data_IF_781636839569
#
_entry.id   IF_781636839569
#
_cell.length_a   1.000
_cell.length_b   1.000
_cell.length_c   1.000
_cell.angle_alpha   90.00
_cell.angle_beta   90.00
_cell.angle_gamma   90.00
#
_symmetry.space_group_name_H-M   'P 1'
#
loop_
_entity.id
_entity.type
_entity.pdbx_description
1 polymer ?
#
# COMPACT_ATOMS: atom_id res chain seq x y z
N UNK A 1 45.31 51.81 -24.19
CA UNK A 1 44.17 52.23 -22.82
C UNK A 1 43.92 50.89 -22.40
N UNK A 2 44.84 50.32 -21.48
CA UNK A 2 44.16 50.13 -19.94
C UNK A 2 42.47 49.17 -20.12
N UNK A 3 42.83 47.91 -19.83
CA UNK A 3 42.63 46.90 -18.74
C UNK A 3 41.29 47.15 -18.26
N UNK A 4 40.33 45.69 -17.71
CA UNK A 4 40.55 45.75 -16.57
C UNK A 4 39.95 44.18 -16.43
N UNK A 5 40.88 42.79 -16.18
CA UNK A 5 40.14 41.85 -16.10
C UNK A 5 39.94 41.71 -14.63
N UNK A 6 38.77 41.04 -13.86
CA UNK A 6 37.93 40.82 -12.93
C UNK A 6 38.49 39.70 -12.36
N UNK A 7 39.38 39.51 -11.62
CA UNK A 7 39.63 38.13 -10.86
C UNK A 7 39.53 38.48 -9.17
N UNK A 8 38.26 36.96 -9.24
CA UNK A 8 37.79 36.74 -7.94
C UNK A 8 38.88 36.17 -7.26
N UNK A 9 38.95 36.77 -6.18
CA UNK A 9 40.22 36.48 -4.75
C UNK A 9 39.18 36.02 -3.47
N UNK A 10 39.30 34.80 -3.77
CA UNK A 10 39.23 34.27 -2.28
C UNK A 10 39.95 34.35 -1.12
N UNK A 11 39.76 35.04 -0.29
CA UNK A 11 40.52 35.19 1.06
C UNK A 11 39.92 33.39 1.97
N UNK A 12 40.29 32.42 1.21
CA UNK A 12 40.47 31.31 1.71
C UNK A 12 41.98 30.53 2.47
N UNK A 13 42.90 31.38 2.84
CA UNK A 13 44.00 30.79 3.53
C UNK A 13 44.92 31.69 4.41
N UNK A 14 44.39 31.79 5.84
CA UNK A 14 45.06 32.77 6.55
C UNK A 14 44.78 32.12 7.83
N UNK A 15 44.47 30.82 8.07
CA UNK A 15 44.65 30.26 9.19
C UNK A 15 45.70 28.95 9.71
N UNK A 16 46.27 28.37 8.38
CA UNK A 16 47.38 27.55 8.78
C UNK A 16 48.94 28.54 9.01
N UNK A 17 49.03 29.82 8.73
CA UNK A 17 50.36 30.44 8.91
C UNK A 17 50.46 30.35 10.21
N UNK A 18 49.60 30.72 11.13
CA UNK A 18 49.79 30.87 12.65
C UNK A 18 50.36 29.85 13.67
N UNK A 19 49.60 28.58 13.06
CA UNK A 19 50.05 27.45 14.20
C UNK A 19 51.35 27.30 13.95
N UNK A 20 52.17 26.97 12.81
CA UNK A 20 53.89 26.27 12.92
C UNK A 20 54.71 27.73 13.92
N UNK A 21 54.30 28.84 13.62
CA UNK A 21 55.09 29.98 13.95
C UNK A 21 55.12 30.03 15.51
N UNK A 22 53.41 29.49 16.20
CA UNK A 22 53.51 29.54 17.77
C UNK A 22 54.11 28.24 18.25
N UNK A 23 53.52 26.87 17.45
CA UNK A 23 54.23 25.77 18.13
C UNK A 23 55.95 26.10 18.80
N UNK A 24 56.68 26.44 17.31
CA UNK A 24 58.51 26.49 17.36
C UNK A 24 58.48 26.98 18.20
N UNK A 25 58.28 28.54 18.73
CA UNK A 25 58.11 29.36 19.45
C UNK A 25 57.43 28.96 21.12
N UNK A 26 56.34 28.32 21.48
CA UNK A 26 56.18 27.37 22.42
C UNK A 26 57.25 26.16 22.39
N UNK A 27 57.76 25.30 21.55
CA UNK A 27 58.76 24.48 22.20
C UNK A 27 60.26 25.45 22.31
N UNK A 28 60.59 25.99 21.51
CA UNK A 28 61.89 26.63 21.89
C UNK A 28 62.02 27.62 23.05
N UNK A 29 60.91 28.47 23.12
CA UNK A 29 61.10 29.65 24.61
C UNK A 29 61.89 29.15 25.64
N UNK A 30 62.66 29.73 26.18
CA UNK A 30 63.10 29.54 26.83
C UNK A 30 62.39 30.38 28.51
N UNK A 31 61.38 30.56 28.44
CA UNK A 31 59.96 31.14 29.00
C UNK A 31 58.97 30.91 27.99
N UNK A 32 57.70 29.90 28.65
CA UNK A 32 57.06 29.30 27.94
C UNK A 32 55.67 29.97 28.31
N UNK A 33 55.97 30.57 29.56
CA UNK A 33 54.62 31.37 30.15
C UNK A 33 54.25 32.44 29.31
N UNK A 34 55.25 33.24 28.73
CA UNK A 34 55.45 34.21 28.06
C UNK A 34 54.58 34.06 26.51
N UNK A 35 55.50 33.01 26.19
CA UNK A 35 54.30 32.50 24.57
C UNK A 35 52.92 32.08 24.84
N UNK A 36 52.58 30.96 26.24
CA UNK A 36 51.25 31.13 26.12
C UNK A 36 50.59 32.22 27.01
N UNK A 37 50.99 33.61 26.97
CA UNK A 37 50.23 34.61 27.01
C UNK A 37 49.79 35.10 25.32
N UNK A 38 49.84 34.80 24.34
CA UNK A 38 49.63 34.95 23.09
C UNK A 38 48.69 34.23 22.53
N UNK A 39 48.13 33.24 23.42
CA UNK A 39 47.05 32.60 23.13
C UNK A 39 45.40 33.25 23.44
N UNK A 40 44.81 32.98 22.69
CA UNK A 40 42.97 33.80 23.60
C UNK A 40 42.69 32.66 24.14
N UNK A 41 42.49 33.30 25.58
CA UNK A 41 41.59 32.89 26.24
C UNK A 41 40.63 31.73 26.26
N UNK A 42 40.14 30.71 26.60
CA UNK A 42 39.31 29.93 25.92
C UNK A 42 38.82 29.37 24.94
N UNK A 43 39.83 29.61 24.19
CA UNK A 43 40.15 28.46 22.84
C UNK A 43 40.92 27.38 23.29
N UNK A 44 40.62 26.08 22.25
CA UNK A 44 40.99 25.09 21.65
C UNK A 44 42.72 25.15 22.32
N UNK A 45 43.20 25.72 21.06
CA UNK A 45 44.62 26.04 21.61
C UNK A 45 45.71 26.61 22.96
N UNK A 46 44.54 27.52 23.86
CA UNK A 46 44.85 27.56 24.94
C UNK A 46 44.72 26.90 26.09
N UNK A 47 43.45 26.15 26.06
CA UNK A 47 43.96 24.92 27.34
C UNK A 47 44.72 23.82 27.01
N UNK A 48 45.02 23.30 25.43
CA UNK A 48 46.06 22.11 25.45
C UNK A 48 47.28 23.12 25.94
N UNK A 49 48.07 23.94 25.38
CA UNK A 49 49.58 23.95 25.65
C UNK A 49 49.30 24.68 26.68
N UNK A 50 48.38 25.48 27.45
CA UNK A 50 48.73 25.53 28.74
C UNK A 50 48.65 23.76 29.74
N UNK A 51 47.73 23.03 29.57
CA UNK A 51 48.37 22.24 30.19
C UNK A 51 49.20 21.26 29.79
N UNK A 52 49.64 21.00 28.55
CA UNK A 52 51.09 20.22 27.94
C UNK A 52 52.01 21.04 28.94
N UNK A 53 52.02 22.41 28.79
CA UNK A 53 53.53 23.36 29.87
C UNK A 53 53.06 22.81 31.69
N UNK A 54 51.87 22.63 31.92
CA UNK A 54 51.97 22.07 33.32
C UNK A 54 52.38 20.93 33.26
N UNK A 55 51.89 19.94 32.29
CA UNK A 55 52.59 18.39 32.77
C UNK A 55 54.10 18.37 32.44
N UNK A 56 54.40 19.32 31.36
CA UNK A 56 55.71 19.52 30.84
C UNK A 56 56.92 19.57 32.33
N UNK A 57 56.36 20.82 33.40
CA UNK A 57 56.52 21.37 34.27
C UNK A 57 56.46 20.33 35.58
N UNK A 58 55.39 19.23 35.68
CA UNK A 58 55.11 18.66 36.72
C UNK A 58 53.91 19.36 37.14
N UNK A 59 53.20 19.87 37.22
CA UNK A 59 52.26 21.48 37.83
C UNK A 59 50.40 20.44 37.81
N UNK A 60 50.96 19.36 38.59
CA UNK A 60 49.28 18.84 38.73
C UNK A 60 48.42 19.62 39.16
N UNK A 61 48.75 20.59 40.00
CA UNK A 61 47.57 21.40 40.23
C UNK A 61 46.69 22.11 39.15
N UNK A 62 47.85 23.26 39.10
CA UNK A 62 47.39 24.00 37.86
C UNK A 62 46.87 23.22 36.73
N UNK A 63 47.40 21.61 36.18
CA UNK A 63 46.82 20.94 35.35
C UNK A 63 45.45 20.59 35.72
N UNK A 64 45.33 19.93 37.01
CA UNK A 64 43.76 19.61 36.93
C UNK A 64 43.01 21.04 37.09
N UNK A 65 43.41 22.24 37.41
CA UNK A 65 42.46 23.70 37.18
C UNK A 65 42.31 23.60 35.71
N UNK A 66 43.66 23.67 35.09
CA UNK A 66 42.95 23.91 33.62
C UNK A 66 42.38 22.99 32.54
N UNK A 67 41.78 21.96 33.13
CA UNK A 67 41.19 20.74 32.92
C UNK A 67 40.34 20.91 33.32
N UNK A 68 39.99 21.21 34.38
CA UNK A 68 38.38 21.55 34.86
C UNK A 68 38.06 22.61 33.90
N UNK A 69 38.63 23.76 34.08
CA UNK A 69 37.87 24.82 33.06
C UNK A 69 37.54 24.19 31.77
N UNK A 70 38.80 23.62 31.25
CA UNK A 70 38.51 23.19 29.47
C UNK A 70 37.19 22.16 29.94
N UNK A 71 36.50 21.32 30.78
CA UNK A 71 35.37 20.62 30.74
C UNK A 71 34.54 21.00 31.02
N UNK A 72 34.32 22.42 31.66
CA UNK A 72 33.08 23.53 31.88
C UNK A 72 33.05 23.73 30.94
N UNK A 73 33.71 24.71 29.63
CA UNK A 73 33.84 25.44 29.24
C UNK A 73 33.01 24.15 27.28
N UNK A 74 33.76 23.15 27.24
CA UNK A 74 33.48 22.35 26.24
C UNK A 74 33.22 20.49 27.12
N UNK A 75 31.90 20.50 27.28
CA UNK A 75 31.94 19.22 28.14
C UNK A 75 32.19 18.13 27.31
N UNK A 76 31.43 17.48 25.90
CA UNK A 76 32.60 16.41 25.42
C UNK A 76 34.15 16.71 25.06
N UNK A 77 34.86 15.29 25.12
CA UNK A 77 35.96 15.09 24.93
C UNK A 77 36.37 15.46 23.38
N UNK A 78 37.25 16.20 22.69
CA UNK A 78 38.01 16.43 21.26
C UNK A 78 39.00 16.00 21.72
N UNK A 79 39.77 15.55 20.53
CA UNK A 79 40.97 15.26 19.93
C UNK A 79 42.27 15.96 20.80
N UNK A 80 42.46 16.97 21.18
CA UNK A 80 43.31 18.02 21.93
C UNK A 80 43.27 17.22 23.41
N UNK A 81 42.08 17.32 23.86
CA UNK A 81 41.88 17.12 25.38
C UNK A 81 42.03 16.00 25.35
N UNK A 82 41.96 14.90 25.02
CA UNK A 82 41.95 13.31 25.06
C UNK A 82 43.94 12.99 24.59
N UNK A 83 44.36 13.94 23.45
CA UNK A 83 45.98 13.74 23.59
C UNK A 83 46.27 14.20 24.99
N UNK A 84 46.04 15.56 25.52
CA UNK A 84 46.32 15.30 27.49
C UNK A 84 46.35 14.69 28.23
N UNK A 85 44.89 13.80 28.15
CA UNK A 85 44.08 13.03 28.83
C UNK A 85 45.19 11.48 28.87
N UNK A 86 45.59 10.85 28.20
CA UNK A 86 45.93 10.01 27.43
C UNK A 86 47.78 9.86 28.17
N UNK A 87 47.99 11.24 27.53
CA UNK A 87 49.83 11.58 28.10
C UNK A 87 49.73 11.79 29.68
N UNK A 88 48.94 12.35 30.22
CA UNK A 88 48.71 12.13 31.64
C UNK A 88 49.01 10.76 32.29
N UNK A 89 48.01 10.18 31.63
CA UNK A 89 47.88 8.57 32.15
C UNK A 89 49.44 7.91 32.06
N UNK A 90 49.80 7.95 30.59
CA UNK A 90 50.71 7.04 30.62
C UNK A 90 52.35 7.55 31.42
N UNK A 91 52.23 9.12 31.90
CA UNK A 91 53.10 9.82 31.98
C UNK A 91 53.27 9.17 33.71
N UNK A 92 52.10 9.42 34.51
CA UNK A 92 51.57 8.53 36.07
C UNK A 92 52.05 7.21 35.81
N UNK A 93 52.57 6.40 34.61
CA UNK A 93 52.64 4.85 34.61
C UNK A 93 53.87 4.66 35.90
N UNK A 94 54.69 5.09 36.12
CA UNK A 94 55.56 5.01 37.27
C UNK A 94 54.96 5.06 38.58
N UNK A 95 54.24 5.93 38.61
CA UNK A 95 54.07 5.93 40.11
C UNK A 95 52.46 5.35 40.26
N UNK A 96 51.27 5.26 39.53
CA UNK A 96 50.32 4.23 39.60
C UNK A 96 49.93 3.45 38.62
N UNK A 97 50.76 2.41 38.00
CA UNK A 97 50.51 1.18 36.86
C UNK A 97 49.03 1.03 37.07
N UNK A 98 48.41 0.65 37.96
CA UNK A 98 47.15 0.04 37.80
C UNK A 98 46.03 1.19 37.49
N UNK A 99 45.95 1.95 37.80
CA UNK A 99 45.31 3.13 37.11
C UNK A 99 46.05 3.97 35.81
N UNK A 100 46.58 3.59 35.47
CA UNK A 100 47.08 3.88 33.95
C UNK A 100 46.57 2.93 33.13
N UNK A 101 46.62 1.60 34.04
CA UNK A 101 46.47 0.36 32.85
C UNK A 101 45.17 0.25 32.66
N UNK A 102 44.25 0.34 33.59
CA UNK A 102 43.08 0.39 33.81
C UNK A 102 42.04 1.49 32.98
N UNK A 103 42.97 2.89 32.91
CA UNK A 103 42.68 3.86 32.02
C UNK A 103 42.53 3.60 30.60
N UNK A 104 43.84 2.95 30.37
CA UNK A 104 44.08 2.15 28.93
C UNK A 104 43.51 1.45 28.25
N UNK A 105 43.06 0.73 29.22
CA UNK A 105 42.12 -0.41 29.00
C UNK A 105 40.98 0.11 28.19
N UNK A 106 40.08 0.47 29.38
CA UNK A 106 38.62 1.50 29.00
C UNK A 106 39.22 2.47 27.73
N UNK A 107 39.96 3.05 27.31
CA UNK A 107 40.08 3.67 26.83
C UNK A 107 40.58 3.37 25.47
N UNK A 108 41.02 2.23 24.87
CA UNK A 108 41.45 1.62 23.84
C UNK A 108 40.14 0.25 23.71
N UNK A 109 39.36 -0.20 24.27
CA UNK A 109 38.33 -0.72 24.25
C UNK A 109 39.21 -2.45 24.12
N UNK A 110 40.12 -2.60 24.93
CA UNK A 110 40.57 -3.83 24.89
C UNK A 110 40.09 -4.69 25.58
N UNK A 111 39.42 -5.80 24.65
CA UNK A 111 38.54 -6.84 25.14
C UNK A 111 39.43 -8.19 24.73
N UNK A 112 39.16 -9.00 25.51
CA UNK A 112 39.90 -10.77 25.43
C UNK A 112 39.02 -11.47 25.54
N UNK A 113 37.56 -11.51 24.62
CA UNK A 113 36.44 -11.94 24.78
C UNK A 113 36.90 -12.58 23.05
N UNK A 114 37.95 -12.34 22.70
CA UNK A 114 38.31 -13.52 21.45
C UNK A 114 38.39 -14.87 21.75
N UNK A 115 37.04 -15.63 21.33
CA UNK A 115 36.99 -17.17 21.60
C UNK A 115 38.59 -17.70 20.35
N UNK A 116 38.64 -18.58 20.71
CA UNK A 116 39.91 -19.78 19.88
C UNK A 116 38.92 -20.39 18.56
N UNK A 117 39.07 -19.48 17.52
CA UNK A 117 38.41 -20.31 15.98
C UNK A 117 38.81 -21.52 15.76
N UNK A 118 38.17 -22.04 16.33
CA UNK A 118 38.55 -24.05 15.63
C UNK A 118 37.85 -24.37 14.75
N UNK A 119 38.71 -24.01 13.94
CA UNK A 119 38.59 -24.66 12.58
C UNK A 119 38.06 -26.05 12.17
N UNK A 120 38.30 -26.66 13.00
CA UNK A 120 37.76 -28.34 12.83
C UNK A 120 36.77 -28.90 13.34
N UNK A 121 36.16 -27.98 14.32
CA UNK A 121 35.23 -28.22 15.22
C UNK A 121 33.77 -28.30 14.50
N UNK A 122 33.09 -29.65 14.03
CA UNK A 122 31.78 -29.44 13.75
C UNK A 122 31.31 -28.82 14.25
N UNK A 123 29.68 -27.85 13.95
CA UNK A 123 29.07 -27.16 14.55
C UNK A 123 27.83 -28.14 15.57
N UNK A 124 28.15 -27.61 16.64
CA UNK A 124 26.92 -28.66 17.36
C UNK A 124 25.45 -28.14 17.18
N UNK A 125 25.27 -28.14 16.19
CA UNK A 125 23.74 -27.41 15.82
C UNK A 125 22.75 -28.49 15.05
N UNK A 126 21.44 -28.43 15.67
CA UNK A 126 20.51 -29.19 14.88
C UNK A 126 20.70 -29.11 13.67
N UNK A 127 20.80 -30.74 12.94
CA UNK A 127 20.52 -30.71 11.53
C UNK A 127 19.37 -31.08 10.88
N UNK A 128 18.42 -31.28 11.87
CA UNK A 128 16.71 -31.14 11.06
C UNK A 128 16.00 -30.27 12.35
N UNK A 129 15.14 -30.25 11.24
CA UNK A 129 13.90 -29.40 12.27
C UNK A 129 12.46 -30.53 12.99
N UNK A 130 12.42 -30.41 14.04
CA UNK A 130 10.98 -31.16 14.55
C UNK A 130 9.80 -30.61 14.03
N UNK A 131 9.70 -31.99 13.44
CA UNK A 131 8.49 -32.01 12.49
C UNK A 131 6.95 -31.76 13.12
N UNK A 132 6.47 -31.64 14.28
CA UNK A 132 5.65 -32.31 15.44
C UNK A 132 5.49 -30.79 15.68
N UNK A 133 6.71 -29.71 15.31
CA UNK A 133 6.39 -28.18 15.43
C UNK A 133 6.22 -27.35 14.13
N UNK A 134 6.52 -27.81 12.98
CA UNK A 134 6.27 -27.48 11.72
C UNK A 134 5.11 -28.14 10.52
N UNK A 135 4.46 -28.95 11.54
CA UNK A 135 3.43 -29.30 10.78
C UNK A 135 2.20 -28.35 10.58
N UNK A 136 1.82 -28.78 9.57
CA UNK A 136 0.47 -27.72 8.93
C UNK A 136 -0.67 -27.53 10.59
N UNK A 137 -1.03 -28.14 11.20
CA UNK A 137 -1.95 -28.25 11.81
C UNK A 137 -1.46 -27.39 12.89
N UNK A 138 -0.24 -27.38 13.63
CA UNK A 138 0.23 -26.51 14.55
C UNK A 138 -0.15 -25.08 13.85
N UNK A 139 0.37 -24.64 12.58
CA UNK A 139 0.02 -23.27 11.78
C UNK A 139 -1.30 -23.25 12.11
N UNK A 140 -2.19 -24.25 11.58
CA UNK A 140 -3.24 -23.46 11.61
C UNK A 140 -3.89 -23.72 12.39
N UNK A 141 -3.80 -23.96 13.46
CA UNK A 141 -4.31 -23.63 14.86
C UNK A 141 -3.68 -22.46 15.81
N UNK A 142 -2.33 -22.17 15.72
CA UNK A 142 -2.37 -20.97 15.63
C UNK A 142 -2.40 -19.78 15.36
N UNK A 143 -2.88 -19.75 13.97
CA UNK A 143 -3.81 -18.45 13.10
C UNK A 143 -4.92 -18.47 13.82
N UNK A 144 -5.82 -19.48 13.82
CA UNK A 144 -7.04 -19.60 13.86
C UNK A 144 -7.46 -18.99 15.58
N UNK A 145 -5.96 -18.88 16.75
CA UNK A 145 -6.28 -18.88 17.91
C UNK A 145 -5.59 -17.20 18.17
N UNK A 146 -4.21 -17.11 17.25
CA UNK A 146 -4.06 -15.65 17.51
C UNK A 146 -3.74 -14.42 16.69
N UNK A 147 -4.17 -15.25 15.11
CA UNK A 147 -4.59 -14.40 14.21
C UNK A 147 -5.88 -14.10 13.51
N UNK A 148 -6.58 -13.53 14.63
CA UNK A 148 -7.90 -13.26 13.84
C UNK A 148 -8.63 -12.68 12.75
N UNK A 149 -7.49 -12.12 12.12
CA UNK A 149 -7.41 -11.79 10.73
C UNK A 149 -7.34 -12.71 9.65
N UNK A 150 -6.41 -13.75 10.13
CA UNK A 150 -6.40 -14.61 9.33
C UNK A 150 -5.39 -14.06 8.15
N UNK A 151 -4.34 -13.28 8.71
CA UNK A 151 -2.97 -12.39 7.70
C UNK A 151 -1.74 -13.41 7.56
N UNK A 152 -1.84 -14.74 8.48
CA UNK A 152 -0.13 -15.47 8.09
C UNK A 152 -1.00 -16.67 7.44
N UNK A 153 -2.33 -16.63 6.77
CA UNK A 153 -2.76 -17.61 6.05
C UNK A 153 -2.33 -17.63 4.33
N UNK A 154 -1.78 -18.37 3.85
CA UNK A 154 -2.23 -18.26 1.96
C UNK A 154 -3.62 -18.13 1.55
N UNK A 155 -3.68 -17.89 0.07
CA UNK A 155 -4.85 -17.98 -0.25
C UNK A 155 -5.27 -19.54 -0.22
N UNK A 156 -4.52 -20.33 -0.61
CA UNK A 156 -4.85 -21.73 -0.37
C UNK A 156 -5.06 -22.24 0.92
N UNK A 157 -4.84 -21.63 2.36
CA UNK A 157 -4.96 -22.28 3.37
C UNK A 157 -6.13 -21.03 3.56
N UNK A 158 -6.83 -20.14 2.76
CA UNK A 158 -8.09 -19.71 3.22
C UNK A 158 -9.30 -20.70 2.23
N UNK A 159 -8.90 -20.94 1.11
CA UNK A 159 -9.71 -21.76 0.40
C UNK A 159 -9.79 -23.23 0.84
N UNK A 160 -8.84 -23.92 1.72
CA UNK A 160 -8.96 -24.85 2.34
C UNK A 160 -9.81 -24.77 3.74
N UNK A 161 -9.50 -23.80 4.23
CA UNK A 161 -10.86 -23.51 5.25
C UNK A 161 -11.80 -23.59 4.74
N UNK A 162 -12.61 -23.30 3.79
CA UNK A 162 -14.28 -22.65 3.28
C UNK A 162 -14.15 -24.35 3.06
N UNK A 163 -13.00 -24.93 1.56
CA UNK A 163 -13.43 -26.53 1.45
C UNK A 163 -13.69 -27.43 2.48
N UNK A 164 -12.58 -27.27 3.48
CA UNK A 164 -12.78 -28.86 4.28
C UNK A 164 -13.98 -28.50 5.55
N UNK A 165 -14.78 -26.88 5.48
CA UNK A 165 -16.01 -26.61 6.30
C UNK A 165 -14.88 -26.47 7.97
N UNK A 166 -13.76 -25.96 8.26
CA UNK A 166 -13.38 -25.72 9.47
C UNK A 166 -14.26 -24.68 10.46
N UNK A 167 -14.32 -24.90 11.64
CA UNK A 167 -15.04 -24.00 12.20
C UNK A 167 -14.45 -22.92 12.51
N UNK A 168 -15.52 -21.48 11.73
CA UNK A 168 -14.50 -20.34 12.03
C UNK A 168 -15.77 -19.18 12.45
N UNK A 169 -15.37 -18.64 13.57
CA UNK A 169 -16.04 -17.53 14.43
C UNK A 169 -16.45 -16.39 12.95
N UNK A 170 -17.93 -16.15 13.43
CA UNK A 170 -18.66 -14.83 12.08
C UNK A 170 -17.12 -13.70 11.43
N UNK A 171 -16.74 -13.37 12.85
CA UNK A 171 -15.45 -12.22 12.30
C UNK A 171 -14.31 -13.28 11.19
N UNK A 172 -13.76 -14.37 11.64
CA UNK A 172 -12.44 -14.97 10.76
C UNK A 172 -13.23 -15.74 9.10
N UNK A 173 -14.67 -16.15 9.32
CA UNK A 173 -15.08 -16.53 8.15
C UNK A 173 -15.75 -15.30 7.44
N UNK A 174 -15.69 -13.68 7.76
CA UNK A 174 -15.82 -12.95 6.99
C UNK A 174 -14.30 -12.18 6.72
N UNK A 175 -13.40 -12.70 7.20
CA UNK A 175 -11.74 -12.08 7.22
C UNK A 175 -11.72 -13.01 6.07
N UNK A 176 -12.12 -14.53 5.73
CA UNK A 176 -11.49 -15.44 4.97
C UNK A 176 -12.20 -15.11 3.67
N UNK A 177 -13.66 -14.62 3.67
CA UNK A 177 -14.13 -14.47 2.18
C UNK A 177 -13.76 -13.09 1.78
N UNK A 178 -13.77 -11.58 2.79
CA UNK A 178 -12.82 -10.66 1.88
C UNK A 178 -11.74 -10.85 1.22
N UNK A 179 -10.60 -11.88 1.84
CA UNK A 179 -9.47 -11.80 0.88
C UNK A 179 -9.64 -13.17 0.01
N UNK A 180 -10.48 -13.92 -0.37
CA UNK A 180 -10.61 -15.21 -1.34
C UNK A 180 -10.78 -14.61 -2.70
N UNK A 181 -9.84 -14.69 -3.34
CA UNK A 181 -9.35 -14.51 -4.88
C UNK A 181 -10.37 -15.01 -5.81
N UNK A 182 -10.62 -16.32 -5.52
CA UNK A 182 -11.22 -17.29 -6.65
C UNK A 182 -12.39 -17.82 -6.14
N UNK A 183 -13.38 -17.83 -6.79
CA UNK A 183 -14.75 -18.66 -6.47
C UNK A 183 -14.55 -20.11 -6.29
N UNK A 184 -14.04 -20.59 -7.08
CA UNK A 184 -13.72 -22.43 -7.28
C UNK A 184 -13.92 -23.39 -5.94
N UNK A 185 -14.30 -22.68 -4.78
CA UNK A 185 -14.03 -23.22 -3.87
C UNK A 185 -14.92 -24.26 -3.32
N UNK A 186 -14.77 -25.52 -3.24
CA UNK A 186 -16.42 -26.06 -2.76
C UNK A 186 -16.87 -25.52 -1.33
N UNK A 187 -18.15 -25.32 -1.20
CA UNK A 187 -18.80 -25.02 0.07
C UNK A 187 -19.08 -23.44 0.18
N UNK A 188 -18.36 -22.72 -0.97
CA UNK A 188 -18.00 -21.35 -0.65
C UNK A 188 -19.50 -20.76 -0.61
N UNK A 189 -20.51 -20.84 -1.65
CA UNK A 189 -21.90 -20.44 -1.70
C UNK A 189 -22.65 -20.89 0.06
N UNK A 190 -22.32 -21.79 0.84
CA UNK A 190 -22.89 -22.39 2.13
C UNK A 190 -22.03 -21.22 3.36
N UNK A 191 -20.81 -20.80 2.72
CA UNK A 191 -19.90 -20.07 4.04
C UNK A 191 -20.49 -18.87 3.35
N UNK A 192 -21.07 -17.93 2.06
CA UNK A 192 -21.91 -17.00 1.86
C UNK A 192 -22.82 -16.87 3.14
N UNK A 193 -23.86 -17.66 2.61
CA UNK A 193 -24.90 -17.78 3.55
C UNK A 193 -24.93 -17.58 5.19
N UNK A 194 -24.03 -18.46 5.66
CA UNK A 194 -23.50 -18.15 7.12
C UNK A 194 -23.23 -17.00 6.96
N UNK A 195 -22.50 -16.57 6.20
CA UNK A 195 -21.88 -14.33 6.71
C UNK A 195 -23.54 -13.67 6.48
N UNK A 196 -23.70 -13.90 5.81
CA UNK A 196 -24.97 -12.85 5.01
C UNK A 196 -26.41 -13.47 6.80
N UNK A 197 -26.61 -14.10 6.82
CA UNK A 197 -27.20 -14.79 8.13
C UNK A 197 -26.45 -14.13 9.75
N UNK A 198 -25.30 -13.70 9.57
CA UNK A 198 -24.21 -13.75 11.44
C UNK A 198 -24.57 -12.07 11.09
N UNK A 199 -24.60 -11.16 9.73
CA UNK A 199 -24.43 -10.01 9.71
C UNK A 199 -25.35 -9.55 8.62
N UNK A 200 -26.85 -9.33 8.93
CA UNK A 200 -27.89 -8.75 7.79
C UNK A 200 -27.24 -7.28 7.68
N UNK A 201 -26.31 -6.42 7.78
CA UNK A 201 -26.40 -5.25 7.45
C UNK A 201 -25.63 -5.00 6.55
N UNK A 202 -24.71 -6.48 6.06
CA UNK A 202 -23.79 -6.50 4.87
C UNK A 202 -24.70 -7.05 3.49
N UNK A 203 -24.46 -6.25 2.78
CA UNK A 203 -25.26 -6.98 1.31
C UNK A 203 -24.74 -7.42 0.34
N UNK A 204 -25.23 -8.26 -0.52
CA UNK A 204 -24.39 -8.77 -1.90
C UNK A 204 -24.03 -7.52 -2.70
N UNK A 205 -22.56 -7.84 -2.90
CA UNK A 205 -21.76 -6.83 -3.51
C UNK A 205 -20.53 -5.82 -2.89
N UNK A 206 -20.45 -6.04 -1.22
CA UNK A 206 -19.91 -5.65 -0.31
C UNK A 206 -18.25 -6.40 0.23
N UNK A 207 -18.48 -7.54 -0.23
CA UNK A 207 -17.10 -8.30 -0.31
C UNK A 207 -16.84 -8.35 -1.77
N UNK A 208 -15.38 -8.26 -2.14
CA UNK A 208 -14.60 -8.29 -3.36
C UNK A 208 -15.22 -10.20 -4.05
N UNK A 209 -15.25 -10.94 -3.44
CA UNK A 209 -15.93 -12.40 -4.13
C UNK A 209 -16.82 -12.25 -4.55
N UNK A 210 -17.96 -11.40 -4.01
CA UNK A 210 -19.48 -11.35 -4.75
C UNK A 210 -19.45 -11.29 -6.04
N UNK A 211 -17.94 -10.27 -6.46
CA UNK A 211 -17.98 -10.01 -8.10
C UNK A 211 -17.21 -11.02 -8.73
N UNK A 212 -16.47 -12.21 -8.31
CA UNK A 212 -15.84 -13.66 -8.89
C UNK A 212 -16.61 -14.67 -8.85
N UNK A 213 -17.78 -14.36 -8.00
CA UNK A 213 -18.84 -15.81 -8.11
C UNK A 213 -19.47 -16.54 -9.65
N UNK A 214 -19.09 -17.90 -9.93
CA UNK A 214 -19.56 -18.39 -10.81
C UNK A 214 -21.28 -18.27 -11.53
N UNK A 215 -21.49 -18.29 -12.49
CA UNK A 215 -23.44 -17.97 -12.92
C UNK A 215 -23.70 -19.12 -12.20
N UNK A 216 -23.91 -20.50 -12.07
CA UNK A 216 -24.20 -21.31 -11.11
C UNK A 216 -23.96 -21.15 -9.63
N UNK A 217 -23.35 -20.43 -8.83
CA UNK A 217 -22.94 -20.22 -7.31
C UNK A 217 -24.13 -18.54 -7.42
N UNK A 218 -24.42 -18.26 -8.36
CA UNK A 218 -25.21 -16.85 -8.26
C UNK A 218 -26.78 -17.30 -8.44
N UNK A 219 -26.90 -18.32 -9.66
CA UNK A 219 -28.02 -19.24 -9.71
C UNK A 219 -28.42 -19.73 -8.31
N UNK A 220 -27.86 -20.32 -7.27
CA UNK A 220 -27.83 -20.33 -5.79
C UNK A 220 -28.21 -19.44 -4.78
N UNK A 221 -27.76 -18.35 -5.36
CA UNK A 221 -27.91 -16.88 -4.77
C UNK A 221 -29.01 -16.60 -4.74
N UNK A 222 -29.46 -16.61 -5.99
CA UNK A 222 -30.74 -15.34 -6.55
C UNK A 222 -32.09 -15.35 -6.19
N UNK A 223 -32.63 -16.50 -5.04
CA UNK A 223 -33.93 -16.27 -4.56
C UNK A 223 -33.86 -15.03 -3.40
N UNK A 224 -32.55 -15.09 -2.53
CA UNK A 224 -32.76 -14.07 -2.04
C UNK A 224 -31.54 -12.79 -1.86
N UNK A 225 -31.15 -12.47 -3.11
CA UNK A 225 -30.09 -11.82 -3.52
C UNK A 225 -30.44 -11.27 -5.09
N UNK A 226 -31.05 -11.69 -5.74
CA UNK A 226 -31.85 -11.44 -7.05
C UNK A 226 -32.56 -9.92 -7.12
N UNK A 227 -32.84 -9.47 -6.83
CA UNK A 227 -33.44 -8.08 -6.08
C UNK A 227 -32.44 -7.16 -6.24
N UNK A 228 -31.24 -7.10 -5.59
CA UNK A 228 -29.58 -6.47 -5.20
C UNK A 228 -29.39 -6.05 -6.58
N UNK A 229 -29.04 -4.40 -6.58
CA UNK A 229 -28.60 -3.70 -8.01
C UNK A 229 -27.79 -4.34 -8.17
N UNK A 230 -26.54 -4.74 -7.12
CA UNK A 230 -25.02 -4.97 -7.28
C UNK A 230 -24.84 -6.70 -7.51
N UNK A 231 -26.31 -7.59 -7.14
CA UNK A 231 -26.34 -8.42 -7.70
C UNK A 231 -26.43 -8.57 -9.19
N UNK A 232 -27.29 -8.27 -9.80
CA UNK A 232 -27.81 -8.15 -10.73
C UNK A 232 -26.80 -7.42 -11.66
N UNK A 233 -26.15 -6.24 -11.92
CA UNK A 233 -24.89 -5.95 -12.28
C UNK A 233 -24.06 -7.11 -12.18
N UNK A 234 -23.59 -7.39 -11.33
CA UNK A 234 -22.55 -8.68 -11.55
C UNK A 234 -22.81 -10.36 -12.27
N UNK A 235 -23.88 -10.73 -12.04
CA UNK A 235 -24.94 -11.51 -13.13
C UNK A 235 -24.69 -11.33 -14.41
N UNK A 236 -25.31 -10.06 -15.16
CA UNK A 236 -25.64 -9.46 -16.38
C UNK A 236 -23.67 -9.51 -16.83
N UNK A 237 -22.57 -8.62 -15.90
CA UNK A 237 -21.28 -8.95 -16.56
C UNK A 237 -20.72 -10.19 -16.49
N UNK A 238 -21.38 -11.83 -15.68
CA UNK A 238 -20.89 -12.49 -16.19
C UNK A 238 -21.80 -13.75 -17.29
N UNK A 239 -22.80 -12.67 -17.69
CA UNK A 239 -23.15 -13.55 -18.97
C UNK A 239 -22.63 -12.94 -19.99
N UNK A 240 -21.54 -12.23 -20.27
CA UNK A 240 -20.78 -11.39 -21.35
C UNK A 240 -20.23 -12.86 -21.80
N UNK A 241 -19.73 -12.85 -22.96
CA UNK A 241 -19.04 -13.46 -23.81
C UNK A 241 -17.25 -13.78 -24.15
N UNK A 242 -16.81 -14.47 -24.34
CA UNK A 242 -15.80 -14.82 -23.89
C UNK A 242 -14.66 -13.21 -24.25
N UNK A 243 -13.50 -13.47 -23.53
CA UNK A 243 -12.88 -12.01 -23.92
C UNK A 243 -12.15 -11.95 -25.47
N UNK A 244 -12.06 -13.07 -26.18
CA UNK A 244 -11.44 -13.38 -27.55
C UNK A 244 -12.52 -12.82 -28.39
N UNK A 245 -13.59 -12.58 -28.13
CA UNK A 245 -14.88 -12.15 -28.75
C UNK A 245 -15.11 -10.44 -29.30
N UNK A 246 -14.79 -9.98 -30.06
CA UNK A 246 -15.49 -8.93 -30.39
C UNK A 246 -16.83 -8.48 -30.68
N UNK A 247 -17.36 -8.08 -29.57
CA UNK A 247 -18.94 -7.68 -30.02
C UNK A 247 -19.40 -7.11 -31.11
N UNK A 248 -18.26 -6.01 -31.64
CA UNK A 248 -18.53 -4.86 -32.66
C UNK A 248 -18.38 -5.92 -34.44
N UNK A 249 -17.30 -6.98 -34.17
CA UNK A 249 -17.19 -7.56 -35.49
C UNK A 249 -18.37 -8.99 -35.83
N UNK A 250 -18.26 -9.62 -34.50
CA UNK A 250 -19.03 -10.75 -34.33
C UNK A 250 -20.41 -10.29 -34.07
N UNK A 251 -21.37 -10.14 -35.23
CA UNK A 251 -22.98 -9.87 -35.28
C UNK A 251 -23.69 -11.21 -34.53
N UNK A 252 -23.17 -12.37 -34.58
CA UNK A 252 -24.07 -12.99 -34.36
C UNK A 252 -23.34 -13.78 -32.52
N UNK A 253 -22.33 -13.67 -32.33
CA UNK A 253 -22.53 -13.54 -31.23
C UNK A 253 -22.77 -12.24 -30.16
N UNK A 254 -22.92 -11.05 -30.60
CA UNK A 254 -24.24 -9.78 -30.31
C UNK A 254 -25.04 -10.02 -30.15
N UNK A 255 -25.66 -10.71 -30.76
CA UNK A 255 -27.01 -11.18 -31.01
C UNK A 255 -27.76 -12.35 -29.62
N UNK A 256 -26.58 -12.99 -29.77
CA UNK A 256 -26.54 -14.45 -28.69
C UNK A 256 -26.35 -13.68 -27.51
N UNK A 257 -25.42 -12.71 -27.04
CA UNK A 257 -25.46 -12.08 -26.08
C UNK A 257 -26.97 -11.05 -25.43
N UNK A 258 -27.23 -10.49 -26.53
CA UNK A 258 -28.05 -10.02 -26.22
C UNK A 258 -29.53 -10.60 -25.89
N UNK A 259 -29.88 -11.90 -26.28
CA UNK A 259 -30.71 -12.72 -26.05
C UNK A 259 -30.77 -13.52 -24.36
N UNK A 260 -29.38 -13.61 -24.24
CA UNK A 260 -28.72 -14.09 -22.89
C UNK A 260 -29.12 -13.30 -22.03
N UNK A 261 -28.76 -11.59 -22.01
CA UNK A 261 -29.01 -11.06 -20.49
C UNK A 261 -30.66 -10.23 -21.14
N UNK A 262 -31.32 -10.27 -21.74
CA UNK A 262 -32.79 -10.14 -21.95
C UNK A 262 -33.41 -11.51 -21.15
N UNK A 263 -33.34 -12.59 -21.66
CA UNK A 263 -33.91 -14.09 -20.73
C UNK A 263 -33.36 -13.77 -19.48
N UNK A 264 -32.54 -13.07 -18.76
CA UNK A 264 -32.27 -12.98 -17.69
C UNK A 264 -33.16 -11.81 -17.08
N UNK A 265 -32.90 -10.32 -17.78
CA UNK A 265 -33.62 -9.01 -17.15
C UNK A 265 -35.03 -9.21 -17.28
N UNK A 266 -35.75 -10.39 -17.94
CA UNK A 266 -37.32 -10.18 -18.50
C UNK A 266 -37.64 -10.50 -16.42
N UNK A 267 -36.80 -11.47 -16.28
CA UNK A 267 -37.36 -12.09 -14.52
C UNK A 267 -37.17 -11.14 -13.68
N UNK A 268 -36.52 -10.13 -13.84
CA UNK A 268 -35.97 -9.24 -12.55
C UNK A 268 -37.31 -8.24 -13.04
N UNK A 269 -38.20 -7.95 -11.98
CA UNK A 269 -38.92 -7.27 -11.25
C UNK A 269 -38.99 -5.80 -11.36
N UNK A 270 -37.78 -5.25 -10.82
CA UNK A 270 -37.97 -4.01 -10.49
C UNK A 270 -36.64 -3.42 -10.97
N UNK A 271 -36.54 -3.46 -12.16
CA UNK A 271 -35.22 -2.66 -12.82
C UNK A 271 -35.28 -2.63 -14.40
N UNK A 272 -36.70 -1.23 -14.38
CA UNK A 272 -37.01 -0.68 -15.42
C UNK A 272 -35.76 -0.50 -16.41
N UNK A 273 -34.96 0.66 -16.44
CA UNK A 273 -33.48 1.19 -16.79
C UNK A 273 -32.68 0.17 -17.23
N UNK A 274 -32.19 -0.93 -16.39
CA UNK A 274 -31.82 -1.98 -17.52
C UNK A 274 -32.63 -2.82 -18.56
N UNK A 275 -33.53 -2.96 -18.21
CA UNK A 275 -34.86 -3.37 -19.09
C UNK A 275 -34.36 -2.56 -20.62
N UNK A 276 -34.93 -1.00 -20.12
CA UNK A 276 -34.48 -0.17 -21.32
C UNK A 276 -33.49 -0.29 -22.39
N UNK A 277 -32.39 -0.17 -21.57
CA UNK A 277 -31.51 -0.08 -21.62
C UNK A 277 -30.95 -1.62 -23.07
N UNK A 278 -30.91 -2.60 -22.14
CA UNK A 278 -31.05 -4.30 -23.11
C UNK A 278 -31.80 -4.15 -24.22
N UNK A 279 -33.40 -3.97 -24.33
CA UNK A 279 -34.32 -3.99 -25.58
C UNK A 279 -33.44 -2.86 -26.27
N UNK A 280 -33.10 -1.21 -26.03
CA UNK A 280 -32.49 -0.29 -27.04
C UNK A 280 -31.46 -1.04 -27.74
N UNK A 281 -30.65 -1.70 -27.01
CA UNK A 281 -29.64 -2.22 -27.49
C UNK A 281 -29.72 -3.06 -28.75
N UNK A 282 -30.56 -4.10 -28.34
CA UNK A 282 -31.22 -5.06 -29.24
C UNK A 282 -32.18 -4.44 -30.35
N UNK A 283 -32.81 -3.55 -30.54
CA UNK A 283 -33.74 -2.88 -31.19
C UNK A 283 -33.09 -2.02 -32.32
N UNK A 284 -31.81 -1.65 -31.49
CA UNK A 284 -30.58 -0.70 -32.60
C UNK A 284 -29.92 -2.15 -33.19
N UNK A 285 -29.46 -3.27 -32.60
CA UNK A 285 -28.83 -4.23 -33.38
C UNK A 285 -30.00 -4.69 -34.83
N UNK A 286 -31.27 -5.12 -34.29
CA UNK A 286 -31.94 -5.54 -35.70
C UNK A 286 -32.21 -4.64 -36.69
N UNK A 287 -32.58 -2.89 -36.00
CA UNK A 287 -32.45 -2.10 -37.01
C UNK A 287 -31.49 -2.08 -38.12
N UNK A 288 -30.06 -2.06 -37.81
CA UNK A 288 -28.88 -2.45 -38.47
C UNK A 288 -28.85 -3.52 -39.67
N UNK A 289 -30.03 -4.32 -39.20
CA UNK A 289 -30.07 -5.72 -39.95
C UNK A 289 -30.80 -5.39 -41.20
N UNK A 290 -31.58 -4.69 -40.67
CA UNK A 290 -33.02 -4.29 -41.65
C UNK A 290 -34.91 -4.84 -41.33
N UNK A 291 -34.08 -5.60 -39.48
CA UNK A 291 -35.06 -6.47 -38.73
C UNK A 291 -35.72 -5.38 -38.11
N UNK A 292 -37.28 -5.46 -37.98
CA UNK A 292 -38.30 -4.58 -36.87
C UNK A 292 -39.01 -5.78 -36.31
N UNK A 293 -38.97 -5.91 -35.05
CA UNK A 293 -39.51 -6.96 -34.20
C UNK A 293 -40.70 -6.18 -33.83
N UNK A 294 -41.74 -6.19 -33.65
CA UNK A 294 -43.08 -5.37 -33.39
C UNK A 294 -43.26 -5.85 -32.06
N UNK A 295 -43.18 -6.81 -31.21
CA UNK A 295 -43.38 -7.24 -30.26
C UNK A 295 -42.20 -6.33 -29.07
N UNK A 296 -41.19 -7.09 -29.68
CA UNK A 296 -39.85 -6.31 -28.84
C UNK A 296 -40.19 -4.52 -28.56
N UNK A 297 -40.69 -4.24 -29.51
CA UNK A 297 -41.03 -2.76 -29.76
C UNK A 297 -41.80 -2.20 -29.25
N UNK A 298 -43.18 -3.15 -29.00
CA UNK A 298 -43.98 -2.59 -28.28
C UNK A 298 -43.27 -2.99 -26.57
N UNK A 299 -43.04 -3.64 -26.80
CA UNK A 299 -42.21 -4.35 -24.54
C UNK A 299 -41.35 -2.81 -24.69
N UNK A 300 -40.78 -2.38 -25.49
CA UNK A 300 -39.74 -0.83 -25.18
C UNK A 300 -40.29 0.30 -24.85
N UNK A 301 -41.51 0.43 -25.69
CA UNK A 301 -42.75 1.47 -25.26
C UNK A 301 -43.21 1.41 -24.12
N UNK A 302 -43.62 0.25 -23.68
CA UNK A 302 -44.26 0.55 -22.69
C UNK A 302 -43.23 0.30 -20.97
N UNK A 303 -42.21 1.02 -21.72
CA UNK A 303 -41.16 1.20 -20.60
C UNK A 303 -41.09 2.81 -19.92
N UNK A 304 -41.75 3.23 -19.13
CA UNK A 304 -42.13 4.74 -18.85
C UNK A 304 -40.71 5.71 -18.70
N UNK A 305 -40.34 6.56 -19.69
CA UNK A 305 -39.20 7.20 -19.80
C UNK A 305 -39.95 8.74 -20.44
N UNK A 306 -39.01 9.31 -20.24
CA UNK A 306 -39.29 10.92 -19.82
C UNK A 306 -38.56 11.73 -21.22
N UNK A 307 -39.30 11.96 -22.01
CA UNK A 307 -38.81 12.60 -23.64
C UNK A 307 -39.35 13.80 -24.40
N UNK A 308 -38.98 14.44 -25.27
CA UNK A 308 -40.04 15.54 -25.62
C UNK A 308 -41.36 15.02 -26.47
N UNK A 309 -41.07 13.92 -26.67
CA UNK A 309 -41.89 13.40 -27.73
C UNK A 309 -43.31 11.96 -26.99
N UNK A 310 -42.97 12.06 -25.89
CA UNK A 310 -43.89 11.09 -24.61
C UNK A 310 -45.28 12.03 -24.58
N UNK A 311 -46.80 11.68 -24.52
CA UNK A 311 -47.80 12.12 -24.16
C UNK A 311 -47.59 12.47 -22.78
N UNK A 312 -48.10 14.86 -22.99
CA UNK A 312 -47.86 15.09 -21.79
C UNK A 312 -48.74 15.18 -20.51
N UNK A 313 -49.96 14.43 -20.39
CA UNK A 313 -50.71 14.08 -20.14
C UNK A 313 -50.25 12.84 -18.79
N UNK A 314 -49.55 12.02 -20.00
CA UNK A 314 -48.86 10.24 -19.52
C UNK A 314 -48.01 10.69 -18.40
N UNK A 315 -46.96 12.74 -18.71
CA UNK A 315 -45.76 12.60 -17.81
C UNK A 315 -46.73 13.48 -16.52
N UNK A 316 -47.42 14.25 -16.60
CA UNK A 316 -48.28 14.29 -15.76
C UNK A 316 -48.77 13.47 -14.44
N UNK A 317 -49.46 12.43 -14.90
CA UNK A 317 -49.80 11.58 -14.33
C UNK A 317 -48.88 10.23 -13.88
N UNK A 318 -48.26 10.00 -14.41
CA UNK A 318 -47.48 8.60 -13.84
C UNK A 318 -46.55 9.04 -12.52
N UNK A 319 -46.95 8.54 -11.46
CA UNK A 319 -46.57 8.60 -10.36
C UNK A 319 -45.59 7.48 -9.80
N UNK A 320 -44.82 6.53 -10.68
CA UNK A 320 -44.21 5.14 -9.78
C UNK A 320 -42.28 6.13 -10.78
N UNK A 321 -41.82 4.80 -10.87
CA UNK A 321 -40.30 4.71 -11.05
C UNK A 321 -40.10 5.08 -12.96
N UNK A 322 -39.32 6.29 -12.74
CA UNK A 322 -39.11 6.29 -14.61
C UNK A 322 -37.54 5.65 -14.56
N UNK A 323 -37.70 5.29 -15.82
CA UNK A 323 -36.60 4.72 -16.73
C UNK A 323 -35.65 5.88 -16.83
N UNK A 324 -34.19 5.42 -16.01
CA UNK A 324 -33.00 6.81 -16.46
C UNK A 324 -32.17 6.15 -17.69
N UNK A 325 -32.41 6.97 -19.37
CA UNK A 325 -31.76 6.47 -20.10
C UNK A 325 -30.39 7.46 -20.55
N UNK A 326 -30.14 8.33 -19.59
CA UNK A 326 -28.90 8.47 -19.09
C UNK A 326 -28.13 7.61 -18.45
N UNK A 327 -28.49 6.49 -17.35
CA UNK A 327 -27.63 6.19 -16.16
C UNK A 327 -26.62 4.88 -16.91
N UNK A 328 -25.37 5.23 -16.42
CA UNK A 328 -24.21 4.29 -16.47
C UNK A 328 -24.43 3.49 -16.38
N UNK A 329 -24.61 2.54 -17.31
CA UNK A 329 -24.67 0.77 -17.48
C UNK A 329 -22.86 0.33 -18.12
N UNK A 330 -22.05 0.92 -18.36
CA UNK A 330 -20.91 1.02 -19.16
C UNK A 330 -20.38 -0.54 -18.30
N UNK A 331 -20.64 -0.78 -17.11
CA UNK A 331 -19.88 -2.16 -16.43
C UNK A 331 -20.53 -3.68 -16.30
N UNK A 332 -21.83 -3.43 -15.90
CA UNK A 332 -23.08 -4.63 -16.60
C UNK A 332 -23.27 -4.61 -17.88
N UNK A 333 -22.91 -3.65 -18.66
CA UNK A 333 -23.92 -3.82 -20.38
C UNK A 333 -22.28 -4.13 -21.22
N UNK A 334 -21.32 -3.96 -21.15
CA UNK A 334 -19.97 -4.08 -21.56
C UNK A 334 -19.53 -3.28 -22.39
N UNK A 335 -19.62 -1.47 -21.25
CA UNK A 335 -19.34 -0.22 -22.03
C UNK A 335 -20.11 0.20 -23.18
N UNK A 336 -21.17 -0.47 -23.29
CA UNK A 336 -22.35 0.35 -24.10
C UNK A 336 -22.86 2.41 -23.52
N UNK A 337 -22.26 2.53 -24.40
CA UNK A 337 -22.73 4.27 -24.07
C UNK A 337 -24.42 4.33 -23.90
N UNK A 338 -24.94 5.34 -22.98
CA UNK A 338 -25.74 5.89 -22.72
C UNK A 338 -26.93 6.30 -24.00
N UNK A 339 -28.49 6.19 -23.70
CA UNK A 339 -29.20 6.41 -24.89
C UNK A 339 -29.32 8.08 -25.31
N UNK A 340 -29.42 8.47 -24.05
CA UNK A 340 -29.66 10.15 -23.79
C UNK A 340 -31.13 10.58 -24.66
N UNK A 341 -31.10 10.23 -25.57
CA UNK A 341 -32.54 10.28 -26.62
C UNK A 341 -32.73 9.18 -27.90
N UNK A 342 -33.68 8.68 -27.61
CA UNK A 342 -33.84 7.24 -28.57
C UNK A 342 -35.10 7.46 -29.57
N UNK A 343 -35.30 8.93 -29.61
CA UNK A 343 -36.26 9.60 -30.91
C UNK A 343 -35.72 8.92 -32.29
N UNK A 344 -34.42 9.00 -32.70
CA UNK A 344 -34.57 8.83 -33.83
C UNK A 344 -34.85 7.16 -33.85
N UNK A 345 -34.60 6.16 -32.79
CA UNK A 345 -34.86 4.52 -33.11
C UNK A 345 -36.40 4.46 -33.13
N UNK A 346 -36.87 5.08 -32.44
CA UNK A 346 -38.72 5.23 -31.83
C UNK A 346 -38.84 5.48 -33.41
N UNK A 347 -38.80 6.56 -34.12
CA UNK A 347 -39.43 7.48 -34.87
C UNK A 347 -39.25 6.43 -36.55
N UNK A 348 -38.23 5.74 -36.53
CA UNK A 348 -37.71 5.02 -37.63
C UNK A 348 -38.14 3.35 -37.86
N UNK A 349 -38.83 2.74 -36.36
CA UNK A 349 -39.38 1.79 -35.94
C UNK A 349 -40.69 1.77 -36.22
N UNK A 350 -41.51 2.97 -35.76
CA UNK A 350 -42.88 3.39 -35.99
C UNK A 350 -43.23 3.81 -37.67
N UNK A 351 -42.16 4.23 -38.44
CA UNK A 351 -42.41 4.44 -40.12
C UNK A 351 -42.73 2.79 -40.65
N UNK A 352 -41.53 1.96 -39.98
CA UNK A 352 -40.86 0.87 -40.72
C UNK A 352 -42.63 -0.15 -40.36
N UNK A 353 -43.04 0.12 -39.15
CA UNK A 353 -43.99 -0.78 -39.25
C UNK A 353 -45.10 -0.12 -39.10
N UNK A 354 -45.49 0.76 -38.93
CA UNK A 354 -46.91 1.23 -38.99
C UNK A 354 -47.37 2.15 -40.57
N UNK A 355 -46.25 2.76 -41.14
CA UNK A 355 -46.61 3.58 -42.12
C UNK A 355 -47.00 2.82 -43.87
N UNK A 356 -46.44 1.88 -43.65
CA UNK A 356 -47.35 0.62 -44.66
C UNK A 356 -49.05 0.10 -44.26
N UNK A 357 -49.68 0.50 -43.37
CA UNK A 357 -50.50 0.52 -42.42
C UNK A 357 -51.88 1.82 -42.88
N UNK A 358 -51.18 2.71 -43.91
CA UNK A 358 -51.80 3.47 -44.26
C UNK A 358 -53.01 3.62 -45.67
#
# INVERSE_FOLDING_TARGET
MKTLALALLLPLAALAENEIGFIERFALAADREKALGELVPGSEEYYFFHALHYQNIRDTAKLNDILNQWRQRVPNENGSRRVILNREAITNYERDPQATLKYLIERLGVRHDHQQEVRDQKPDLPTSLDQARIARDVFLEDALNNDRGLQSLSQDALAALIRDQVPLTPDQRRAVLQKLQRPDVPNLVAALNADFKAEPSIGFGDLPIHRQLLISQLDELKADHGRSTSFIYTYLRKLAPSADVNLEYDEAEREAWLDRVWAFAQDVSSHKTIKSRILYLRLDHDRKKGVYDRERFLTYLKLPRRLPYINEEFLRTYNSDWCDLTADLSDPLLNSPPIQNDEELVRDYFLHLFAKAA
#
